data_IF_485533805847
#
_entry.id   IF_485533805847
#
_cell.length_a   1.000
_cell.length_b   1.000
_cell.length_c   1.000
_cell.angle_alpha   90.00
_cell.angle_beta   90.00
_cell.angle_gamma   90.00
#
_symmetry.space_group_name_H-M   'P 1'
#
loop_
_entity.id
_entity.type
_entity.pdbx_description
1 polymer ?
#
# COMPACT_ATOMS: atom_id res chain seq x y z
N UNK A 1 -16.69 -35.33 -13.27
CA UNK A 1 -15.64 -34.41 -12.32
C UNK A 1 -16.15 -33.18 -11.85
N UNK A 2 -15.98 -33.52 -10.51
CA UNK A 2 -16.62 -32.15 -9.65
C UNK A 2 -15.61 -31.33 -9.26
N UNK A 3 -15.59 -29.91 -10.61
CA UNK A 3 -15.09 -28.79 -10.61
C UNK A 3 -15.90 -28.03 -9.41
N UNK A 4 -15.28 -28.20 -7.80
CA UNK A 4 -15.83 -27.37 -7.23
C UNK A 4 -14.51 -26.35 -6.90
N UNK A 5 -15.83 -24.97 -7.52
CA UNK A 5 -15.58 -23.78 -7.54
C UNK A 5 -15.67 -23.10 -6.42
N UNK A 6 -14.10 -23.51 -5.42
CA UNK A 6 -14.62 -23.10 -4.39
C UNK A 6 -13.40 -22.13 -4.36
N UNK A 7 -13.61 -20.88 -4.51
CA UNK A 7 -13.36 -19.63 -3.45
C UNK A 7 -14.43 -18.45 -4.56
N UNK A 8 -15.52 -18.51 -3.05
CA UNK A 8 -16.28 -17.66 -3.38
C UNK A 8 -15.62 -16.39 -3.31
N UNK A 9 -15.50 -15.37 -4.29
CA UNK A 9 -14.50 -14.28 -4.46
C UNK A 9 -15.75 -13.17 -3.55
N UNK A 10 -15.22 -13.18 -2.12
CA UNK A 10 -15.17 -12.38 -1.29
C UNK A 10 -14.63 -10.94 -1.79
N UNK A 11 -15.57 -10.23 -1.80
CA UNK A 11 -15.32 -8.78 -2.94
C UNK A 11 -14.16 -7.88 -2.21
N UNK A 12 -13.74 -8.07 -1.25
CA UNK A 12 -13.11 -7.72 0.00
C UNK A 12 -11.83 -7.92 -0.39
N UNK A 13 -11.41 -9.37 -0.09
CA UNK A 13 -10.18 -10.21 -0.63
C UNK A 13 -9.47 -9.36 -2.05
N UNK A 14 -10.41 -9.59 -3.09
CA UNK A 14 -9.89 -9.45 -4.44
C UNK A 14 -9.80 -8.01 -4.19
N UNK A 15 -10.40 -6.70 -3.56
CA UNK A 15 -9.81 -6.02 -3.64
C UNK A 15 -8.63 -5.40 -3.01
N UNK A 16 -8.26 -5.72 -1.72
CA UNK A 16 -7.27 -6.09 -1.02
C UNK A 16 -5.92 -6.35 -2.02
N UNK A 17 -6.00 -7.49 -2.39
CA UNK A 17 -5.31 -8.37 -3.20
C UNK A 17 -4.68 -7.20 -4.79
N UNK A 18 -5.80 -6.36 -5.32
CA UNK A 18 -5.31 -5.93 -6.12
C UNK A 18 -4.88 -4.25 -5.88
N UNK A 19 -5.02 -3.60 -4.66
CA UNK A 19 -4.57 -2.56 -4.45
C UNK A 19 -2.81 -2.90 -3.56
N UNK A 20 -2.73 -4.61 -3.38
CA UNK A 20 -1.56 -4.81 -2.63
C UNK A 20 -0.25 -5.15 -3.98
N UNK A 21 -1.04 -5.42 -5.02
CA UNK A 21 -0.25 -5.73 -6.79
C UNK A 21 -0.54 -4.71 -7.32
N UNK A 22 -1.20 -3.49 -6.90
CA UNK A 22 -1.08 -2.35 -7.70
C UNK A 22 0.50 -1.65 -7.15
N UNK A 23 0.71 -1.73 -5.58
CA UNK A 23 1.48 -0.91 -4.94
C UNK A 23 3.17 -1.44 -5.60
N UNK A 24 2.66 -2.61 -5.32
CA UNK A 24 3.91 -3.72 -5.48
C UNK A 24 4.88 -3.22 -6.84
N UNK A 25 4.03 -3.39 -7.56
CA UNK A 25 3.74 -3.23 -9.10
C UNK A 25 4.64 -1.81 -9.37
N UNK A 26 3.96 -1.26 -8.94
CA UNK A 26 4.20 0.67 -9.64
C UNK A 26 5.50 1.12 -8.46
N UNK A 27 5.73 0.95 -7.22
CA UNK A 27 6.60 1.43 -6.41
C UNK A 27 7.66 0.50 -6.30
N UNK A 28 6.96 -0.90 -6.50
CA UNK A 28 8.46 -1.36 -5.84
C UNK A 28 8.58 -2.13 -4.53
N UNK A 29 7.44 -2.16 -3.48
CA UNK A 29 7.73 -2.30 -2.69
C UNK A 29 6.67 -3.54 -1.87
N UNK A 30 7.92 -4.02 -1.56
CA UNK A 30 7.09 -5.28 -0.97
C UNK A 30 6.00 -5.25 0.45
N UNK A 31 4.82 -5.21 0.72
CA UNK A 31 3.88 -5.06 1.80
C UNK A 31 3.92 -6.60 2.62
N UNK A 32 4.81 -5.82 4.25
CA UNK A 32 4.35 -7.24 4.76
C UNK A 32 2.97 -7.75 5.05
N UNK A 33 3.07 -9.12 5.15
CA UNK A 33 1.93 -9.07 5.57
C UNK A 33 1.20 -9.37 7.16
N UNK A 34 2.31 -8.62 8.27
CA UNK A 34 1.92 -8.80 9.32
C UNK A 34 0.85 -7.86 9.66
N UNK A 35 0.08 -8.05 10.69
CA UNK A 35 -1.30 -7.42 10.95
C UNK A 35 -1.09 -6.20 12.01
N UNK A 36 -0.39 -6.33 12.78
CA UNK A 36 -0.38 -5.30 13.52
C UNK A 36 0.06 -3.73 13.05
N UNK A 37 -0.07 -3.36 12.08
CA UNK A 37 0.16 -1.85 11.60
C UNK A 37 -1.08 -1.16 11.12
N UNK A 38 -1.81 -0.47 11.52
CA UNK A 38 -2.89 -0.12 10.75
C UNK A 38 -2.35 1.20 9.57
N UNK A 39 -1.07 1.58 9.81
CA UNK A 39 -0.33 2.52 8.87
C UNK A 39 0.89 1.78 8.27
N UNK A 40 1.43 1.61 7.55
CA UNK A 40 2.68 1.30 6.71
C UNK A 40 2.85 3.08 6.28
N UNK A 41 4.49 3.28 5.79
CA UNK A 41 5.07 4.28 5.31
C UNK A 41 6.09 4.04 5.01
N UNK A 42 6.49 4.37 3.56
CA UNK A 42 7.39 3.61 2.96
C UNK A 42 7.95 4.97 1.96
N UNK A 43 9.22 5.41 2.00
CA UNK A 43 9.67 6.64 1.80
C UNK A 43 10.04 6.15 -0.29
N UNK A 44 9.39 6.72 -0.71
CA UNK A 44 9.43 6.47 -2.20
C UNK A 44 10.88 7.32 -3.27
N UNK A 45 11.08 8.14 -2.92
CA UNK A 45 11.64 9.16 -3.09
C UNK A 45 12.26 10.25 -2.61
N UNK A 46 13.93 10.26 -2.00
CA UNK A 46 14.60 11.61 -0.97
C UNK A 46 15.21 12.01 -2.24
N UNK A 47 15.14 13.86 -2.28
CA UNK A 47 15.85 14.64 -3.28
C UNK A 47 16.68 15.92 -2.24
N UNK A 48 17.71 16.43 -3.12
CA UNK A 48 17.97 17.66 -2.27
C UNK A 48 18.24 17.41 -0.49
N UNK A 49 19.07 16.14 -0.22
CA UNK A 49 19.62 15.99 1.39
C UNK A 49 17.89 16.00 2.26
N UNK A 50 17.06 15.64 1.12
CA UNK A 50 15.72 15.83 2.20
C UNK A 50 14.69 17.10 2.12
N UNK A 51 14.81 18.32 1.49
CA UNK A 51 13.96 19.27 1.03
C UNK A 51 13.05 18.70 0.04
N UNK A 52 13.30 17.40 -0.51
CA UNK A 52 11.97 16.80 -1.28
C UNK A 52 12.09 15.38 -0.84
N UNK A 53 10.79 15.00 -0.33
CA UNK A 53 10.38 13.77 0.43
C UNK A 53 9.10 13.18 -1.03
N UNK A 54 8.76 12.02 -1.16
CA UNK A 54 7.53 11.25 -1.95
C UNK A 54 7.40 9.89 -0.49
N UNK A 55 6.40 10.34 -0.71
CA UNK A 55 6.19 9.16 0.62
C UNK A 55 4.57 8.43 0.51
N UNK A 56 4.91 6.73 0.83
CA UNK A 56 3.76 6.11 -0.24
C UNK A 56 3.19 5.89 1.62
N UNK A 57 1.86 5.90 1.94
CA UNK A 57 1.36 5.44 2.94
C UNK A 57 0.24 4.57 2.64
N UNK A 58 0.22 3.32 3.48
CA UNK A 58 -0.81 2.25 3.02
C UNK A 58 -1.27 2.09 4.67
N UNK A 59 -2.20 2.70 3.84
CA UNK A 59 -3.97 2.08 5.28
C UNK A 59 -4.23 0.69 5.17
N UNK A 60 -3.93 0.08 6.60
CA UNK A 60 -4.42 -1.61 6.27
C UNK A 60 -5.20 -1.62 7.67
N UNK A 61 -6.37 -2.81 7.66
CA UNK A 61 -7.17 -2.85 8.17
C UNK A 61 -7.46 -4.24 8.70
N UNK A 62 -6.86 -5.15 10.00
CA UNK A 62 -6.40 -6.49 10.12
C UNK A 62 -5.81 -7.69 9.15
N UNK A 63 -4.87 -6.83 8.49
CA UNK A 63 -3.73 -7.43 7.85
C UNK A 63 -4.18 -6.99 6.22
N UNK A 64 -4.99 -6.66 6.02
CA UNK A 64 -6.02 -6.51 4.54
C UNK A 64 -5.58 -4.71 4.30
N UNK A 65 -5.14 -4.75 2.41
CA UNK A 65 -4.68 -3.49 2.07
C UNK A 65 -5.99 -2.60 1.72
N UNK A 66 -6.19 -2.09 2.63
CA UNK A 66 -7.99 -1.12 2.22
C UNK A 66 -7.43 0.26 1.27
N UNK A 67 -6.45 0.51 1.59
CA UNK A 67 -6.30 1.40 0.56
C UNK A 67 -5.05 2.52 0.93
N UNK A 68 -4.40 3.25 -0.06
CA UNK A 68 -2.92 4.51 -0.08
C UNK A 68 -3.02 5.27 -0.78
N UNK A 69 -2.08 6.11 -0.34
CA UNK A 69 -1.91 7.75 -0.40
C UNK A 69 -0.27 7.75 -0.88
N UNK A 70 -0.18 8.04 -1.77
CA UNK A 70 1.18 8.95 -2.09
C UNK A 70 1.27 10.84 -1.67
N UNK A 71 2.18 11.03 -0.61
CA UNK A 71 2.01 12.62 -1.05
C UNK A 71 3.77 12.66 -0.47
N UNK A 72 3.65 14.37 -1.29
CA UNK A 72 5.01 14.62 -1.43
C UNK A 72 4.89 15.81 -0.60
N UNK A 73 6.58 15.99 0.43
CA UNK A 73 7.06 17.10 1.25
C UNK A 73 7.98 18.11 0.56
N UNK A 74 7.87 19.40 0.78
CA UNK A 74 8.54 20.13 0.65
C UNK A 74 9.21 20.56 2.27
N UNK A 75 10.67 20.58 2.39
CA UNK A 75 11.20 20.82 4.14
C UNK A 75 10.01 20.24 4.54
N UNK A 76 10.00 19.37 4.89
CA UNK A 76 9.14 18.61 5.27
C UNK A 76 7.74 19.04 5.54
N UNK A 77 7.06 20.14 4.94
CA UNK A 77 5.72 20.69 5.05
C UNK A 77 5.21 19.73 4.00
N UNK A 78 3.83 18.66 4.00
CA UNK A 78 3.25 18.40 2.81
C UNK A 78 2.42 19.24 2.06
N UNK A 79 3.08 18.72 0.91
CA UNK A 79 2.78 20.31 -0.22
C UNK A 79 1.34 19.62 -1.48
N UNK A 80 1.43 18.16 -1.11
CA UNK A 80 0.34 16.90 -1.84
C UNK A 80 0.35 15.82 -0.99
#
# INVERSE_FOLDING_TARGET
>A
MNIKIFAMLTSKDSVSDFIKTEIEAFYRITLPDCPKQDQLMYTLSRYFLGLYEKKLYVSRLSGDVINYKVSHYLFKIKVA
#
